data_IF_616828853224
#
_entry.id   IF_616828853224
#
_cell.length_a   1.000
_cell.length_b   1.000
_cell.length_c   1.000
_cell.angle_alpha   90.00
_cell.angle_beta   90.00
_cell.angle_gamma   90.00
#
_symmetry.space_group_name_H-M   'P 1'
#
loop_
_entity.id
_entity.type
_entity.pdbx_description
1 polymer ?
#
# COMPACT_ATOMS: atom_id res chain seq x y z
N UNK A 1 -7.11 -7.10 0.56
CA UNK A 1 -8.07 -7.27 0.72
C UNK A 1 -8.58 -6.61 2.14
N UNK A 2 -8.03 -6.65 3.46
CA UNK A 2 -8.00 -6.41 4.70
C UNK A 2 -7.95 -4.98 4.45
N UNK A 3 -7.20 -4.06 3.57
CA UNK A 3 -7.33 -2.78 3.57
C UNK A 3 -7.96 -1.57 2.67
N UNK A 4 -9.00 -2.39 1.91
CA UNK A 4 -9.78 -2.55 1.32
C UNK A 4 -11.17 -2.07 2.45
N UNK A 5 -11.27 -3.53 3.36
CA UNK A 5 -12.14 -3.42 3.94
C UNK A 5 -12.31 -2.65 5.01
N UNK A 6 -10.79 -2.21 5.69
CA UNK A 6 -10.61 -1.17 6.70
C UNK A 6 -11.01 0.46 6.22
N UNK A 7 -11.01 0.73 4.88
CA UNK A 7 -11.39 1.79 4.41
C UNK A 7 -12.86 1.95 4.20
N UNK A 8 -13.51 1.07 3.52
CA UNK A 8 -14.75 1.01 2.90
C UNK A 8 -15.80 0.92 4.75
N UNK A 9 -14.99 0.18 5.67
CA UNK A 9 -16.05 -0.16 6.32
C UNK A 9 -16.36 1.04 7.31
N UNK A 10 -15.95 2.31 6.99
CA UNK A 10 -16.55 3.29 7.82
C UNK A 10 -17.43 3.94 7.08
N UNK A 11 -17.62 3.42 5.96
CA UNK A 11 -18.67 4.26 4.98
C UNK A 11 -19.75 3.64 4.83
N UNK A 12 -19.30 2.37 5.21
CA UNK A 12 -20.34 0.92 5.33
C UNK A 12 -21.60 1.55 6.26
N UNK A 13 -20.76 1.88 7.16
CA UNK A 13 -21.48 2.63 8.63
C UNK A 13 -21.52 3.62 8.66
N UNK A 14 -21.78 4.33 7.37
CA UNK A 14 -21.98 6.15 7.39
C UNK A 14 -21.35 7.03 8.31
N UNK A 15 -20.06 6.68 8.51
CA UNK A 15 -18.80 7.42 9.08
C UNK A 15 -18.45 8.40 7.72
N UNK A 16 -18.38 9.64 7.82
CA UNK A 16 -18.10 10.73 6.49
C UNK A 16 -17.12 10.71 7.63
N UNK A 17 -15.81 10.91 6.94
CA UNK A 17 -14.43 11.49 7.13
C UNK A 17 -14.13 13.03 6.68
N UNK A 18 -15.43 13.93 6.98
CA UNK A 18 -15.97 14.92 6.52
C UNK A 18 -16.54 16.05 7.68
N UNK A 19 -15.55 16.65 7.71
CA UNK A 19 -15.76 18.03 8.65
C UNK A 19 -16.69 19.15 7.54
N UNK A 20 -18.32 19.26 8.26
CA UNK A 20 -19.18 19.62 7.54
C UNK A 20 -19.07 21.23 7.26
N UNK A 21 -17.79 21.86 7.08
CA UNK A 21 -17.42 23.43 7.03
C UNK A 21 -17.48 23.93 6.01
N UNK A 22 -17.59 23.52 4.41
CA UNK A 22 -17.49 24.30 2.95
C UNK A 22 -18.10 25.18 2.97
N UNK A 23 -18.51 25.92 2.14
CA UNK A 23 -19.52 26.75 1.88
C UNK A 23 -20.16 26.31 0.11
N UNK A 24 -20.23 24.94 -0.09
CA UNK A 24 -20.40 24.18 -0.97
C UNK A 24 -21.39 22.88 -0.64
N UNK A 25 -21.10 22.85 0.73
CA UNK A 25 -21.83 21.34 1.22
C UNK A 25 -23.68 22.07 1.13
N UNK A 26 -24.23 21.59 0.58
CA UNK A 26 -25.80 21.10 0.47
C UNK A 26 -26.42 20.19 1.63
N UNK A 27 -27.27 20.98 2.15
CA UNK A 27 -27.34 20.30 3.55
C UNK A 27 -28.34 18.70 3.46
N UNK A 28 -28.52 18.32 2.73
CA UNK A 28 -29.23 16.95 2.30
C UNK A 28 -28.53 16.33 1.33
N UNK A 29 -27.54 16.57 0.80
CA UNK A 29 -26.61 15.44 -0.16
C UNK A 29 -24.95 15.61 -0.18
N UNK A 30 -24.74 14.43 0.84
CA UNK A 30 -23.35 14.39 0.97
C UNK A 30 -22.62 13.37 0.15
N UNK A 31 -21.69 13.73 -0.57
CA UNK A 31 -20.79 12.80 -1.37
C UNK A 31 -19.27 12.34 -0.56
N UNK A 32 -19.55 11.09 -0.54
CA UNK A 32 -17.98 10.65 0.31
C UNK A 32 -16.78 11.29 -0.11
N UNK A 33 -16.86 11.95 -1.15
CA UNK A 33 -15.36 12.18 -1.96
C UNK A 33 -15.78 14.17 -1.95
N UNK A 34 -15.10 14.87 -1.65
CA UNK A 34 -15.55 16.18 -1.64
C UNK A 34 -14.88 16.78 -3.25
N UNK A 35 -14.98 16.62 -4.34
CA UNK A 35 -14.87 17.14 -5.79
C UNK A 35 -15.39 18.06 -6.11
N UNK A 36 -14.91 19.21 -7.00
CA UNK A 36 -16.01 20.41 -7.82
C UNK A 36 -15.91 18.91 -8.85
N UNK A 37 -17.07 19.59 -9.31
CA UNK A 37 -18.04 18.75 -10.66
C UNK A 37 -18.38 20.06 -11.47
N UNK A 38 -17.98 20.11 -13.01
CA UNK A 38 -18.72 20.92 -13.90
C UNK A 38 -19.89 20.83 -14.28
N UNK A 39 -21.04 19.73 -13.88
CA UNK A 39 -22.42 20.37 -13.57
C UNK A 39 -23.48 19.97 -12.24
N UNK A 40 -24.19 20.51 -12.71
CA UNK A 40 -24.99 20.52 -10.91
C UNK A 40 -25.39 19.34 -10.91
N UNK A 41 -25.16 18.69 -9.36
CA UNK A 41 -25.40 17.69 -8.58
C UNK A 41 -26.74 17.70 -7.29
N UNK A 42 -27.43 18.93 -7.72
CA UNK A 42 -28.23 19.32 -7.00
C UNK A 42 -29.62 18.09 -7.22
N UNK A 43 -29.76 17.80 -8.20
CA UNK A 43 -30.92 16.72 -9.19
C UNK A 43 -30.96 15.40 -8.56
N UNK A 44 -31.87 15.17 -8.02
CA UNK A 44 -31.72 13.66 -7.64
C UNK A 44 -30.87 12.06 -8.29
N UNK A 45 -31.38 12.31 -9.68
CA UNK A 45 -30.31 11.17 -11.02
C UNK A 45 -29.51 11.55 -10.76
N UNK A 46 -28.78 12.81 -11.11
CA UNK A 46 -27.17 13.06 -10.70
C UNK A 46 -26.35 12.81 -9.84
N UNK A 47 -26.85 13.17 -8.48
CA UNK A 47 -26.37 12.90 -7.01
C UNK A 47 -25.69 11.03 -7.68
N UNK A 48 -27.20 10.34 -7.51
CA UNK A 48 -26.93 8.81 -7.45
C UNK A 48 -26.27 8.57 -8.40
N UNK A 49 -25.87 8.96 -9.71
CA UNK A 49 -24.77 8.36 -10.77
C UNK A 49 -23.44 9.13 -10.13
N UNK A 50 -23.46 10.19 -9.46
CA UNK A 50 -22.20 11.01 -9.55
C UNK A 50 -21.88 9.84 -8.48
N UNK A 51 -22.35 9.61 -7.17
CA UNK A 51 -21.99 8.59 -5.87
C UNK A 51 -22.13 7.10 -6.18
N UNK A 52 -22.41 6.82 -7.33
CA UNK A 52 -22.36 5.33 -7.64
C UNK A 52 -20.75 5.14 -9.17
N UNK A 53 -20.40 6.57 -9.71
CA UNK A 53 -19.34 6.72 -9.80
C UNK A 53 -17.81 6.75 -9.40
N UNK A 54 -18.29 7.21 -8.07
CA UNK A 54 -17.12 7.56 -7.48
C UNK A 54 -17.02 6.40 -6.08
N UNK A 55 -17.89 5.25 -6.27
CA UNK A 55 -17.75 3.58 -5.57
C UNK A 55 -16.89 3.22 -6.81
N UNK A 56 -17.50 3.04 -8.00
CA UNK A 56 -17.00 2.43 -8.86
C UNK A 56 -15.53 2.98 -9.03
N UNK A 57 -15.16 3.97 -9.41
CA UNK A 57 -13.54 4.98 -9.22
C UNK A 57 -12.54 3.96 -8.12
N UNK A 58 -13.57 4.76 -6.86
CA UNK A 58 -12.45 3.91 -5.75
C UNK A 58 -12.56 2.54 -5.82
N UNK A 59 -13.36 1.55 -5.87
CA UNK A 59 -13.07 -0.28 -5.88
C UNK A 59 -11.70 -0.18 -6.62
N UNK A 60 -12.24 0.33 -8.09
CA UNK A 60 -10.50 0.39 -9.30
C UNK A 60 -9.87 0.84 -8.97
N UNK A 61 -9.63 1.85 -8.04
CA UNK A 61 -8.36 2.28 -7.66
C UNK A 61 -8.05 1.95 -6.29
N UNK A 62 -8.33 1.62 -5.72
CA UNK A 62 -8.28 1.08 -4.82
C UNK A 62 -7.60 -0.68 -4.76
N UNK A 63 -8.18 -1.47 -5.98
CA UNK A 63 -7.90 -2.78 -6.34
C UNK A 63 -6.64 -2.88 -7.20
N UNK A 64 -6.24 -1.31 -7.94
CA UNK A 64 -5.16 -1.27 -8.49
C UNK A 64 -3.87 -1.13 -8.17
N UNK A 65 -4.39 -0.15 -7.07
CA UNK A 65 -2.96 -0.06 -5.50
C UNK A 65 -2.62 -0.88 -5.07
N UNK A 66 -3.58 -2.14 -4.36
CA UNK A 66 -3.37 -3.57 -3.78
C UNK A 66 -2.40 -4.49 -4.35
N UNK A 67 -3.33 -4.30 -5.77
CA UNK A 67 -2.76 -5.12 -6.58
C UNK A 67 -1.14 -5.10 -6.74
N UNK A 68 -0.80 -3.73 -6.85
CA UNK A 68 0.86 -3.40 -7.10
C UNK A 68 1.55 -3.86 -5.98
N UNK A 69 1.19 -3.56 -5.18
CA UNK A 69 1.82 -3.92 -3.70
C UNK A 69 1.84 -5.43 -3.17
N UNK A 70 1.11 -6.06 -3.79
CA UNK A 70 0.94 -7.42 -3.95
C UNK A 70 1.43 -8.20 -5.20
N UNK A 71 1.74 -8.02 -5.87
CA UNK A 71 3.07 -8.01 -6.99
C UNK A 71 4.30 -7.80 -6.94
N UNK A 72 4.64 -6.70 -6.19
CA UNK A 72 5.90 -5.98 -5.55
C UNK A 72 6.49 -7.46 -4.33
N UNK A 73 5.39 -7.76 -3.56
CA UNK A 73 5.80 -8.39 -2.63
C UNK A 73 6.16 -9.76 -2.99
N UNK A 74 5.08 -10.35 -3.83
CA UNK A 74 5.70 -11.41 -4.89
C UNK A 74 6.90 -11.72 -5.70
N UNK A 75 7.15 -10.66 -6.31
CA UNK A 75 8.54 -10.64 -7.03
C UNK A 75 9.83 -11.13 -6.33
N UNK A 76 10.21 -9.98 -4.64
CA UNK A 76 10.71 -10.05 -3.72
C UNK A 76 10.74 -11.45 -3.40
N UNK A 77 9.51 -11.74 -3.00
CA UNK A 77 9.74 -12.74 -2.02
C UNK A 77 9.68 -14.24 -2.70
N UNK A 78 9.48 -13.90 -4.15
CA UNK A 78 10.16 -15.01 -5.63
C UNK A 78 11.42 -15.10 -5.78
N UNK A 79 11.98 -14.08 -5.94
CA UNK A 79 13.60 -13.91 -6.12
C UNK A 79 14.29 -14.64 -4.95
N UNK A 80 13.80 -13.98 -3.16
CA UNK A 80 14.34 -14.95 -2.22
C UNK A 80 14.20 -16.21 -2.16
N UNK A 81 12.77 -16.71 -2.41
CA UNK A 81 12.89 -18.37 -2.32
C UNK A 81 14.15 -18.95 -3.68
N UNK A 82 13.94 -18.34 -4.59
CA UNK A 82 15.24 -19.21 -6.14
C UNK A 82 16.00 -18.89 -5.36
N UNK A 83 16.63 -17.76 -4.37
CA UNK A 83 18.28 -17.68 -3.96
C UNK A 83 18.21 -18.98 -2.62
N UNK A 84 17.33 -19.21 -1.85
CA UNK A 84 17.45 -19.81 -0.91
C UNK A 84 17.36 -22.00 -2.20
N UNK A 85 16.60 -21.66 -2.61
CA UNK A 85 16.32 -22.93 -3.24
C UNK A 85 17.96 -22.80 -4.12
N UNK A 86 18.81 -22.30 -5.10
CA UNK A 86 19.55 -22.46 -5.42
C UNK A 86 20.84 -22.55 -4.45
N UNK A 87 21.15 -21.57 -3.28
CA UNK A 87 22.06 -21.73 -2.53
C UNK A 87 21.93 -23.43 -1.91
N UNK A 88 20.56 -24.10 -1.21
CA UNK A 88 20.72 -25.22 -1.27
C UNK A 88 21.26 -26.54 -1.85
N UNK A 89 20.76 -26.22 -3.33
CA UNK A 89 21.04 -27.37 -4.50
C UNK A 89 23.13 -26.86 -4.44
N UNK A 90 23.27 -26.09 -4.41
CA UNK A 90 24.60 -25.51 -4.42
C UNK A 90 25.27 -26.78 -3.24
N UNK A 91 24.97 -26.10 -2.10
CA UNK A 91 25.49 -27.12 -0.89
C UNK A 91 25.63 -28.71 -0.93
N UNK A 92 24.01 -29.19 -1.40
CA UNK A 92 24.32 -30.29 -2.02
C UNK A 92 25.00 -31.15 -2.76
N UNK A 93 25.61 -30.15 -3.80
CA UNK A 93 26.28 -30.50 -4.50
C UNK A 93 27.74 -31.34 -4.53
N UNK A 94 28.19 -32.24 -3.86
CA UNK A 94 29.16 -32.32 -3.41
C UNK A 94 29.54 -33.55 -3.90
N UNK A 95 30.93 -33.74 -4.31
CA UNK A 95 31.24 -35.25 -5.05
C UNK A 95 31.05 -35.18 -6.00
N UNK A 96 30.14 -35.09 -6.67
CA UNK A 96 29.62 -35.09 -8.15
C UNK A 96 30.10 -35.01 -9.68
N UNK A 97 30.36 -36.49 -10.35
CA UNK A 97 31.01 -36.61 -11.50
C UNK A 97 30.84 -35.60 -12.57
N UNK A 98 29.59 -34.90 -12.36
CA UNK A 98 29.29 -33.80 -13.27
C UNK A 98 29.07 -32.54 -12.81
N UNK A 99 30.53 -32.20 -11.68
CA UNK A 99 30.29 -30.56 -10.84
C UNK A 99 31.03 -29.39 -11.75
N UNK A 100 31.33 -29.86 -12.95
CA UNK A 100 31.85 -28.76 -13.26
C UNK A 100 30.42 -28.13 -14.23
N UNK A 101 29.39 -29.25 -14.91
CA UNK A 101 28.55 -28.81 -15.82
C UNK A 101 27.30 -28.07 -15.03
N UNK A 102 27.10 -28.47 -13.75
CA UNK A 102 25.96 -28.24 -12.73
C UNK A 102 26.97 -26.87 -12.26
N UNK A 103 27.72 -26.46 -11.77
CA UNK A 103 28.13 -25.21 -11.07
C UNK A 103 27.76 -24.30 -12.69
N UNK A 104 28.31 -24.50 -13.43
CA UNK A 104 27.90 -23.59 -14.71
C UNK A 104 26.30 -23.30 -14.90
N UNK A 105 25.43 -24.31 -14.75
CA UNK A 105 23.92 -24.27 -14.64
C UNK A 105 23.48 -23.12 -13.42
N UNK A 106 24.11 -23.37 -12.23
CA UNK A 106 23.96 -22.38 -11.12
C UNK A 106 24.36 -21.50 -11.13
N UNK A 107 25.72 -21.20 -12.07
CA UNK A 107 25.93 -19.63 -11.81
C UNK A 107 25.15 -19.11 -12.97
N UNK A 108 24.61 -19.77 -13.45
CA UNK A 108 23.65 -18.88 -15.00
C UNK A 108 22.92 -18.67 -14.16
N UNK A 109 21.56 -19.65 -13.08
CA UNK A 109 20.69 -19.29 -12.79
C UNK A 109 21.24 -17.73 -11.57
N UNK A 110 21.76 -18.25 -11.07
CA UNK A 110 22.08 -16.69 -10.30
C UNK A 110 22.34 -15.64 -10.89
N UNK A 111 23.15 -15.78 -12.01
CA UNK A 111 23.28 -14.09 -12.74
C UNK A 111 21.62 -13.82 -13.40
N UNK A 112 20.95 -14.67 -13.49
CA UNK A 112 19.17 -14.45 -13.73
C UNK A 112 18.47 -13.95 -13.32
N UNK A 113 18.63 -14.39 -11.96
CA UNK A 113 18.26 -14.13 -10.39
C UNK A 113 18.79 -12.39 -10.23
N UNK A 114 20.06 -12.48 -10.20
CA UNK A 114 19.99 -11.02 -9.91
C UNK A 114 19.56 -9.87 -10.86
N UNK A 115 19.51 -10.49 -12.27
CA UNK A 115 19.09 -9.63 -13.20
C UNK A 115 17.89 -9.48 -13.26
N UNK A 116 16.76 -10.16 -12.93
CA UNK A 116 15.44 -9.89 -12.63
C UNK A 116 15.24 -8.90 -11.10
N UNK A 117 15.95 -8.88 -9.87
CA UNK A 117 16.18 -8.34 -9.12
C UNK A 117 16.30 -6.88 -9.04
N UNK A 118 17.67 -6.56 -10.12
CA UNK A 118 17.77 -5.50 -10.44
C UNK A 118 16.20 -4.87 -11.70
N UNK A 119 15.75 -5.35 -12.34
CA UNK A 119 14.26 -5.08 -12.66
C UNK A 119 13.43 -4.72 -12.27
N UNK A 120 13.17 -5.35 -10.89
CA UNK A 120 12.29 -5.02 -9.97
C UNK A 120 12.81 -3.78 -9.32
N UNK A 121 13.70 -3.94 -8.74
CA UNK A 121 14.61 -2.27 -8.17
C UNK A 121 14.43 -1.13 -8.63
N UNK A 122 14.64 -1.37 -9.82
CA UNK A 122 14.64 -0.44 -11.41
C UNK A 122 12.60 0.07 -11.36
N UNK A 123 12.01 -0.21 -11.88
CA UNK A 123 10.50 -0.96 -11.65
C UNK A 123 9.97 -0.08 -10.66
N UNK A 124 9.92 -0.78 -9.19
CA UNK A 124 9.71 -0.12 -7.91
C UNK A 124 10.17 1.02 -7.12
N UNK A 125 11.72 0.82 -7.33
CA UNK A 125 11.99 2.15 -6.48
C UNK A 125 11.40 3.14 -6.37
N UNK A 126 11.20 3.99 -7.85
CA UNK A 126 10.44 5.12 -8.08
C UNK A 126 8.86 5.31 -7.47
N UNK A 127 8.11 3.81 -7.43
CA UNK A 127 6.74 3.87 -6.38
C UNK A 127 7.03 3.72 -5.18
N UNK A 128 8.04 3.21 -4.48
CA UNK A 128 8.23 2.86 -3.52
C UNK A 128 8.61 4.20 -2.57
N UNK A 129 8.95 5.16 -3.52
CA UNK A 129 9.42 6.52 -2.66
C UNK A 129 8.14 7.33 -3.07
N UNK A 130 7.48 7.16 -3.62
CA UNK A 130 6.40 7.82 -3.67
C UNK A 130 5.17 7.26 -2.84
N UNK A 131 5.13 5.87 -2.29
CA UNK A 131 4.32 5.45 -1.55
C UNK A 131 5.10 6.18 -0.34
N UNK A 132 6.32 6.31 0.45
CA UNK A 132 6.57 6.14 1.46
C UNK A 132 6.56 7.89 1.71
N UNK A 133 6.53 8.74 0.53
CA UNK A 133 6.52 10.13 0.97
C UNK A 133 4.62 10.68 1.10
N UNK A 134 4.09 9.78 0.55
CA UNK A 134 2.55 9.58 0.49
C UNK A 134 2.37 9.64 2.10
N UNK A 135 2.97 8.28 2.53
CA UNK A 135 2.74 7.94 3.84
C UNK A 135 2.99 8.99 5.07
N UNK A 136 4.17 9.59 4.76
CA UNK A 136 4.32 10.21 5.52
C UNK A 136 3.63 11.59 5.61
N UNK A 137 2.89 12.23 4.72
CA UNK A 137 2.41 13.26 4.43
C UNK A 137 0.87 13.15 4.70
N UNK A 138 0.70 12.03 4.80
CA UNK A 138 -1.02 11.39 5.42
C UNK A 138 -0.60 11.05 6.82
N UNK A 139 0.40 10.83 7.41
CA UNK A 139 0.59 10.93 8.94
C UNK A 139 0.57 11.96 9.51
N UNK A 140 1.34 12.92 8.69
CA UNK A 140 1.59 14.26 9.67
C UNK A 140 0.01 15.40 9.41
N UNK A 141 -0.88 14.90 8.30
CA UNK A 141 -2.39 15.30 8.15
C UNK A 141 -3.29 14.91 9.41
N UNK A 142 -3.00 13.53 9.51
CA UNK A 142 -3.80 12.77 10.48
C UNK A 142 -3.52 13.09 11.78
N UNK A 143 -2.02 13.10 12.16
CA UNK A 143 -1.76 14.24 13.51
C UNK A 143 -2.20 15.33 13.55
N UNK A 144 -1.76 16.61 12.67
CA UNK A 144 -2.26 17.75 12.96
C UNK A 144 -4.33 17.72 12.90
N UNK A 145 -4.62 16.75 12.69
CA UNK A 145 -6.00 16.60 12.46
C UNK A 145 -6.47 15.86 14.11
N UNK A 146 -5.48 15.16 14.72
CA UNK A 146 -5.82 14.51 15.83
C UNK A 146 -5.76 15.78 17.02
N UNK A 147 -4.70 16.28 16.82
CA UNK A 147 -3.73 17.74 17.62
C UNK A 147 -5.20 18.44 17.64
N UNK A 148 -6.06 18.81 16.58
CA UNK A 148 -6.39 19.77 16.39
C UNK A 148 -8.22 20.07 17.26
N UNK A 149 -8.29 18.52 16.95
CA UNK A 149 -9.58 17.85 17.57
C UNK A 149 -9.44 17.65 19.42
N UNK A 150 -8.19 17.35 19.76
CA UNK A 150 -7.49 17.25 21.20
C UNK A 150 -7.76 18.82 21.79
N UNK A 151 -7.20 19.80 21.02
CA UNK A 151 -7.06 20.92 21.61
C UNK A 151 -8.47 21.75 21.93
N UNK A 152 -9.22 21.19 21.66
CA UNK A 152 -10.78 21.28 22.26
C UNK A 152 -11.33 22.86 21.13
N UNK A 153 -11.06 23.04 19.90
CA UNK A 153 -11.56 24.10 19.21
C UNK A 153 -12.48 23.83 18.34
N UNK A 154 -13.07 22.74 18.48
CA UNK A 154 -14.16 22.22 18.07
C UNK A 154 -15.06 21.59 18.66
N UNK A 155 -16.15 22.21 19.23
CA UNK A 155 -17.40 21.63 19.80
C UNK A 155 -17.74 20.48 20.12
N UNK A 156 -18.25 19.49 18.83
CA UNK A 156 -19.31 18.76 19.01
C UNK A 156 -18.22 17.93 17.71
N UNK A 157 -16.83 17.24 18.39
CA UNK A 157 -16.66 16.27 17.64
C UNK A 157 -16.65 14.54 18.20
N UNK A 158 -17.33 13.55 17.66
CA UNK A 158 -17.29 12.32 18.33
C UNK A 158 -16.00 11.41 18.85
N UNK A 159 -16.26 11.23 19.90
CA UNK A 159 -15.23 10.05 20.22
C UNK A 159 -14.87 9.01 19.17
N UNK A 160 -15.81 8.87 18.46
CA UNK A 160 -15.55 7.70 17.28
C UNK A 160 -14.82 8.12 16.19
N UNK A 161 -14.59 9.58 16.09
CA UNK A 161 -13.51 9.88 15.09
C UNK A 161 -11.92 9.93 15.56
N UNK A 162 -11.57 10.53 16.85
CA UNK A 162 -10.63 10.15 17.78
C UNK A 162 -10.20 8.56 17.28
N UNK A 163 -11.02 7.98 17.77
CA UNK A 163 -10.51 6.10 17.86
C UNK A 163 -10.40 5.75 16.09
N UNK A 164 -11.00 6.41 15.10
CA UNK A 164 -10.78 5.92 13.82
C UNK A 164 -9.82 6.52 13.35
N UNK A 165 -9.21 7.49 13.50
CA UNK A 165 -7.53 8.31 13.18
C UNK A 165 -6.70 7.65 13.46
N UNK A 166 -7.02 7.44 14.94
CA UNK A 166 -5.87 6.43 15.83
C UNK A 166 -5.80 5.11 15.20
N UNK A 167 -6.74 4.71 14.81
CA UNK A 167 -6.92 3.33 13.94
C UNK A 167 -5.91 3.38 13.04
N UNK A 168 -6.41 4.14 12.20
CA UNK A 168 -5.67 4.94 11.22
C UNK A 168 -4.27 4.99 10.87
N UNK A 169 -3.89 5.57 12.03
CA UNK A 169 -2.39 6.05 12.11
C UNK A 169 -1.61 4.52 12.22
N UNK A 170 -2.08 3.86 13.02
CA UNK A 170 -1.41 2.75 13.62
C UNK A 170 -1.32 1.45 12.28
N UNK A 171 -2.13 1.55 11.75
CA UNK A 171 -2.48 1.04 10.10
C UNK A 171 -1.34 1.24 9.29
N UNK A 172 -1.19 2.49 8.89
CA UNK A 172 0.54 3.14 8.14
C UNK A 172 1.48 2.76 8.81
N UNK A 173 1.61 2.79 9.96
CA UNK A 173 2.85 2.58 10.77
C UNK A 173 3.05 0.86 10.31
N UNK A 174 1.94 0.17 10.32
CA UNK A 174 1.95 -1.21 10.24
C UNK A 174 2.31 -1.79 8.59
N UNK A 175 1.88 -0.56 8.20
CA UNK A 175 2.11 -1.04 6.72
C UNK A 175 3.45 -0.82 6.16
N UNK A 176 4.47 0.28 6.85
CA UNK A 176 5.43 0.88 6.85
C UNK A 176 6.55 -0.20 7.46
N UNK A 177 6.15 -1.12 8.31
CA UNK A 177 6.97 -2.25 9.30
C UNK A 177 6.73 -2.98 8.07
N UNK A 178 6.20 -3.58 7.59
CA UNK A 178 5.54 -4.60 6.78
C UNK A 178 7.08 -4.35 5.20
N UNK A 179 6.65 -3.02 4.86
CA UNK A 179 7.82 -3.00 4.06
C UNK A 179 9.27 -3.18 3.99
N UNK A 180 9.45 -2.22 5.30
CA UNK A 180 10.93 -2.24 5.94
C UNK A 180 11.24 -3.50 6.02
N UNK A 181 10.45 -4.40 6.32
CA UNK A 181 10.86 -6.08 6.78
C UNK A 181 11.02 -6.75 5.49
N UNK A 182 10.53 -6.94 4.69
CA UNK A 182 10.44 -7.02 3.26
C UNK A 182 11.69 -6.62 2.79
N UNK A 183 11.76 -5.36 2.61
CA UNK A 183 13.22 -5.05 2.27
C UNK A 183 14.56 -5.44 2.53
N UNK A 184 14.35 -5.67 4.30
CA UNK A 184 15.54 -6.31 4.71
C UNK A 184 15.86 -7.57 4.54
N UNK A 185 14.35 -8.58 4.63
CA UNK A 185 14.47 -10.21 4.11
C UNK A 185 15.21 -10.56 2.71
N UNK A 186 15.13 -9.05 1.56
CA UNK A 186 16.22 -8.92 0.56
C UNK A 186 17.46 -8.89 0.56
N UNK A 187 17.47 -8.17 0.97
CA UNK A 187 19.34 -7.51 1.29
C UNK A 187 19.87 -8.42 2.21
N UNK A 188 19.30 -9.11 3.05
CA UNK A 188 19.75 -10.69 3.98
C UNK A 188 20.12 -11.92 2.75
N UNK A 189 19.30 -11.89 2.00
CA UNK A 189 19.38 -13.07 1.02
C UNK A 189 20.19 -12.65 -0.22
N UNK A 190 20.52 -11.51 -0.69
CA UNK A 190 21.33 -11.28 -1.46
C UNK A 190 23.03 -11.15 -0.73
N UNK A 191 22.83 -10.90 0.39
CA UNK A 191 24.47 -10.90 1.03
C UNK A 191 24.90 -11.94 1.26
N UNK A 192 24.13 -12.52 1.82
CA UNK A 192 24.48 -14.28 2.48
C UNK A 192 24.87 -15.24 1.12
N UNK A 193 24.63 -14.52 -0.49
CA UNK A 193 24.55 -15.62 -1.59
C UNK A 193 25.45 -14.58 -1.97
N UNK A 194 26.40 -13.51 -2.44
CA UNK A 194 27.46 -12.88 -2.79
C UNK A 194 28.81 -13.06 -2.00
N UNK A 195 28.71 -13.63 -0.72
CA UNK A 195 29.42 -14.12 0.03
C UNK A 195 30.02 -15.99 -0.42
#
# INVERSE_FOLDING_TARGET
>A
MLVIYFFFCPIYFGIFMRTVNNITDQDTKILPLQTIYFYDISTNNRYYFTLLNQIISSVISATIYTGMDVLFGVFVLHVCCQLKILANNIEKMGDNNNFQYLLKIYIRKHYQLIRFADQIEEVFNLMLLAVFASVIITLCVLEFSLITVLSGNSADISMMHVIFDLQFMLTFIFLMFIYSWVGESLVTQVIKHHL
#
